data_IF_020948021533
#
_entry.id   IF_020948021533
#
_cell.length_a   1.000
_cell.length_b   1.000
_cell.length_c   1.000
_cell.angle_alpha   90.00
_cell.angle_beta   90.00
_cell.angle_gamma   90.00
#
_symmetry.space_group_name_H-M   'P 1'
#
loop_
_entity.id
_entity.type
_entity.pdbx_description
1 polymer ?
#
# COMPACT_ATOMS: atom_id res chain seq x y z
N UNK A 1 -4.17 34.17 -6.37
CA UNK A 1 -5.16 33.84 -5.53
C UNK A 1 -6.13 32.87 -6.23
N UNK A 2 -6.00 31.64 -5.43
CA UNK A 2 -7.01 30.52 -5.62
C UNK A 2 -8.53 30.51 -5.80
N UNK A 3 -8.99 30.82 -6.39
CA UNK A 3 -10.95 31.21 -6.40
C UNK A 3 -11.21 30.21 -5.53
N UNK A 4 -11.42 29.09 -4.26
CA UNK A 4 -11.80 28.52 -3.47
C UNK A 4 -12.61 27.32 -3.82
N UNK A 5 -12.39 27.08 -5.57
CA UNK A 5 -12.60 26.08 -5.99
C UNK A 5 -11.96 24.53 -5.94
N UNK A 6 -12.52 23.65 -5.32
CA UNK A 6 -11.93 22.38 -5.00
C UNK A 6 -11.25 21.27 -6.73
N UNK A 7 -10.00 21.67 -6.46
CA UNK A 7 -9.57 21.38 -8.14
C UNK A 7 -9.18 19.56 -7.66
N UNK A 8 -9.59 18.66 -8.72
CA UNK A 8 -9.37 17.46 -8.22
C UNK A 8 -7.79 17.39 -8.41
N UNK A 9 -7.52 16.08 -7.39
CA UNK A 9 -6.09 15.74 -7.75
C UNK A 9 -6.33 14.53 -8.57
N UNK A 10 -5.18 14.30 -9.37
CA UNK A 10 -4.96 12.90 -10.16
C UNK A 10 -4.95 11.66 -9.72
N UNK A 11 -4.65 10.30 -9.96
CA UNK A 11 -4.12 9.54 -9.26
C UNK A 11 -2.84 9.25 -8.64
N UNK A 12 -2.01 9.42 -10.26
CA UNK A 12 -0.78 10.36 -10.14
C UNK A 12 -0.18 11.18 -8.78
N UNK A 13 -0.65 12.65 -9.20
CA UNK A 13 -0.24 13.58 -8.13
C UNK A 13 -1.07 12.76 -6.48
N UNK A 14 -2.26 12.23 -6.37
CA UNK A 14 -2.44 11.79 -5.31
C UNK A 14 -0.97 10.47 -4.78
N UNK A 15 -0.58 9.76 -5.44
CA UNK A 15 0.70 8.69 -4.84
C UNK A 15 2.01 9.94 -4.65
N UNK A 16 2.05 11.11 -5.63
CA UNK A 16 3.45 11.57 -5.41
C UNK A 16 3.37 12.58 -3.97
N UNK A 17 2.16 12.98 -3.46
CA UNK A 17 2.05 13.34 -2.41
C UNK A 17 1.72 12.24 -1.08
N UNK A 18 1.63 11.13 -1.51
CA UNK A 18 1.89 10.18 -0.32
C UNK A 18 3.25 10.05 0.70
N UNK A 19 2.91 10.41 1.86
CA UNK A 19 3.74 10.46 2.79
C UNK A 19 4.49 9.18 2.90
N UNK A 20 5.29 8.53 2.29
CA UNK A 20 5.76 6.70 2.00
C UNK A 20 6.66 7.19 1.40
N UNK A 21 7.86 7.58 0.77
CA UNK A 21 8.85 7.16 -0.29
C UNK A 21 9.01 6.09 -0.79
N UNK A 22 8.99 5.07 -0.04
CA UNK A 22 8.92 3.60 -0.56
C UNK A 22 7.65 3.21 -1.12
N UNK A 23 6.65 3.23 -0.68
CA UNK A 23 5.20 2.96 -0.93
C UNK A 23 4.95 3.85 -1.99
N UNK A 24 5.70 5.36 -2.12
CA UNK A 24 5.36 6.16 -3.51
C UNK A 24 5.82 5.33 -4.65
N UNK A 25 7.10 4.91 -4.77
CA UNK A 25 7.81 4.24 -6.07
C UNK A 25 7.12 2.85 -6.58
N UNK A 26 6.89 2.37 -5.56
CA UNK A 26 5.72 1.21 -5.52
C UNK A 26 4.38 1.71 -6.55
N UNK A 27 3.55 1.90 -5.77
CA UNK A 27 2.67 2.67 -6.18
C UNK A 27 2.36 3.12 -7.55
N UNK A 28 3.82 3.91 -8.16
CA UNK A 28 3.90 4.81 -9.68
C UNK A 28 4.36 3.47 -10.21
N UNK A 29 5.01 2.55 -10.18
CA UNK A 29 4.98 1.18 -11.05
C UNK A 29 4.06 0.01 -11.32
N UNK A 30 3.30 0.29 -10.40
CA UNK A 30 1.76 -0.32 -10.42
C UNK A 30 1.38 0.50 -11.16
N UNK A 31 0.94 1.99 -11.24
CA UNK A 31 0.17 2.41 -11.88
C UNK A 31 0.54 2.75 -13.47
N UNK A 32 1.99 2.57 -13.66
CA UNK A 32 2.37 2.27 -15.05
C UNK A 32 1.62 1.43 -15.64
N UNK A 33 2.14 0.23 -15.27
CA UNK A 33 1.66 -1.27 -15.51
C UNK A 33 0.18 -1.28 -15.89
N UNK A 34 -0.89 -0.45 -14.72
CA UNK A 34 -2.42 -0.43 -15.27
C UNK A 34 -2.76 0.73 -16.10
N UNK A 35 -2.01 1.44 -16.15
CA UNK A 35 -1.92 2.41 -17.04
C UNK A 35 -2.10 1.96 -18.85
N UNK A 36 -0.61 1.06 -19.04
CA UNK A 36 -0.45 -0.12 -20.25
C UNK A 36 -1.81 -0.52 -20.37
N UNK A 37 -2.33 -1.57 -19.82
CA UNK A 37 -3.70 -2.31 -19.71
C UNK A 37 -4.97 -1.79 -20.17
N UNK A 38 -5.03 -0.39 -19.27
CA UNK A 38 -6.12 0.57 -19.77
C UNK A 38 -6.37 1.15 -21.10
N UNK A 39 -4.89 1.04 -21.85
CA UNK A 39 -4.95 1.71 -23.27
C UNK A 39 -4.93 0.83 -24.41
N UNK A 40 -5.26 -0.37 -24.05
CA UNK A 40 -5.01 -1.72 -24.95
C UNK A 40 -3.43 -2.07 -25.63
N UNK A 41 -2.75 -1.80 -24.90
CA UNK A 41 -1.62 -1.42 -24.69
C UNK A 41 -0.62 -3.34 -24.69
N UNK A 42 0.14 -3.52 -25.02
CA UNK A 42 0.67 -5.02 -25.11
C UNK A 42 1.44 -5.12 -23.64
N UNK A 43 0.66 -5.87 -22.93
CA UNK A 43 1.11 -6.66 -21.68
C UNK A 43 0.95 -8.05 -21.92
N UNK A 44 2.68 -8.39 -21.32
CA UNK A 44 2.76 -9.26 -21.05
C UNK A 44 2.16 -10.15 -19.16
N UNK A 45 1.77 -11.51 -19.35
CA UNK A 45 1.70 -11.75 -17.89
C UNK A 45 2.88 -11.90 -16.97
N UNK A 46 4.46 -11.34 -17.25
CA UNK A 46 5.19 -11.06 -16.22
C UNK A 46 4.95 -9.68 -15.75
N UNK A 47 4.35 -9.00 -16.43
CA UNK A 47 4.20 -7.56 -16.33
C UNK A 47 2.99 -7.27 -15.14
N UNK A 48 2.46 -8.67 -15.27
CA UNK A 48 0.86 -8.51 -14.58
C UNK A 48 1.59 -9.33 -13.41
N UNK A 49 2.06 -10.15 -13.32
CA UNK A 49 2.66 -10.86 -11.84
C UNK A 49 3.64 -10.07 -11.30
N UNK A 50 4.71 -9.28 -11.93
CA UNK A 50 5.03 -7.83 -11.01
C UNK A 50 4.26 -6.86 -10.57
N UNK A 51 3.10 -6.45 -10.87
CA UNK A 51 1.99 -5.55 -10.24
C UNK A 51 1.70 -6.11 -9.67
N UNK A 52 1.29 -7.65 -9.53
CA UNK A 52 0.71 -8.28 -8.19
C UNK A 52 1.55 -8.36 -7.03
N UNK A 53 2.53 -8.82 -7.33
CA UNK A 53 3.82 -8.69 -6.56
C UNK A 53 3.52 -7.37 -5.19
N UNK A 54 3.90 -6.07 -6.12
CA UNK A 54 4.11 -5.37 -6.25
C UNK A 54 2.63 -5.01 -4.78
N UNK A 55 1.72 -4.92 -5.36
CA UNK A 55 0.57 -4.25 -5.12
C UNK A 55 0.39 -5.25 -3.45
N UNK A 56 0.14 -6.53 -3.35
CA UNK A 56 0.51 -7.59 -1.98
C UNK A 56 1.61 -7.05 -1.00
N UNK A 57 2.58 -6.19 -1.45
CA UNK A 57 3.48 -5.57 -0.26
C UNK A 57 2.58 -4.26 0.08
N UNK A 58 2.34 -3.82 -0.52
CA UNK A 58 1.51 -2.40 -0.89
C UNK A 58 0.86 -2.37 0.12
N UNK A 59 -0.09 -3.55 0.19
CA UNK A 59 -1.26 -3.74 1.24
C UNK A 59 -0.90 -4.24 2.21
N UNK A 60 0.40 -5.18 2.29
CA UNK A 60 0.68 -5.41 3.81
C UNK A 60 1.31 -4.58 4.54
N UNK A 61 2.13 -3.39 3.89
CA UNK A 61 2.50 -2.43 4.37
C UNK A 61 1.55 -1.80 5.10
N UNK A 62 0.51 -1.22 4.09
CA UNK A 62 -0.72 0.04 4.41
C UNK A 62 -1.34 -0.54 5.87
N UNK A 63 -2.21 -1.78 5.50
CA UNK A 63 -2.89 -2.67 6.34
C UNK A 63 -2.87 -3.52 7.01
N UNK A 64 -2.05 -4.03 6.86
CA UNK A 64 -1.38 -5.54 8.10
C UNK A 64 -0.63 -4.76 8.74
N UNK A 65 -1.18 -4.72 10.11
CA UNK A 65 -0.33 -3.47 10.98
C UNK A 65 0.18 -4.64 12.44
N UNK A 66 1.40 -4.99 12.24
CA UNK A 66 1.95 -6.12 12.92
C UNK A 66 2.70 -5.40 13.98
N UNK A 67 2.62 -4.18 13.86
CA UNK A 67 2.99 -3.77 15.38
C UNK A 67 1.96 -3.63 16.30
N UNK A 68 0.63 -3.80 16.11
CA UNK A 68 -0.73 -3.11 16.50
C UNK A 68 -0.83 -4.74 16.96
N UNK A 69 -0.67 -5.72 16.62
CA UNK A 69 -0.90 -7.58 17.05
C UNK A 69 0.39 -7.64 17.91
N UNK A 70 1.57 -7.41 17.27
CA UNK A 70 2.35 -7.74 18.70
C UNK A 70 2.51 -6.89 19.43
N UNK A 71 2.35 -6.07 19.89
CA UNK A 71 2.11 -4.93 20.59
C UNK A 71 1.15 -5.60 21.84
N UNK A 72 -0.35 -6.00 20.89
CA UNK A 72 -1.46 -6.66 21.92
C UNK A 72 -0.96 -8.21 22.61
N UNK A 73 -0.45 -8.75 21.96
CA UNK A 73 0.33 -10.18 22.02
C UNK A 73 1.41 -9.82 23.35
N UNK A 74 2.29 -8.95 23.56
CA UNK A 74 3.46 -8.65 24.42
C UNK A 74 2.55 -7.68 25.44
N UNK A 75 1.55 -7.28 25.43
CA UNK A 75 0.14 -6.99 26.48
C UNK A 75 -0.39 -7.56 27.31
N UNK A 76 -0.49 -8.63 26.76
CA UNK A 76 -1.49 -9.67 26.61
C UNK A 76 -0.56 -10.58 27.69
N UNK A 77 0.94 -11.49 27.29
CA UNK A 77 1.93 -11.44 27.68
C UNK A 77 2.12 -11.59 28.91
N UNK A 78 2.50 -10.01 29.48
CA UNK A 78 3.10 -9.37 30.25
C UNK A 78 1.70 -9.12 31.57
N UNK A 79 0.16 -9.61 31.17
CA UNK A 79 -0.49 -8.88 32.36
C UNK A 79 -0.92 -10.18 32.61
N UNK A 80 -0.63 -11.41 31.98
CA UNK A 80 -1.10 -13.18 32.82
C UNK A 80 0.49 -13.54 33.69
N UNK A 81 1.69 -12.55 33.09
CA UNK A 81 2.76 -13.17 33.44
C UNK A 81 3.44 -14.81 33.24
N UNK A 82 3.01 -14.90 31.87
CA UNK A 82 3.13 -16.83 31.92
C UNK A 82 2.05 -16.78 30.21
N UNK A 83 2.12 -18.41 30.07
CA UNK A 83 1.39 -18.55 28.91
C UNK A 83 -0.21 -18.87 29.27
N UNK A 84 -0.65 -18.60 27.86
CA UNK A 84 -2.06 -18.79 28.08
C UNK A 84 -2.82 -20.63 28.21
N UNK A 85 -3.89 -20.20 29.22
CA UNK A 85 -3.98 -21.42 29.71
C UNK A 85 -5.09 -21.99 28.22
N UNK A 86 -4.89 -23.50 28.02
CA UNK A 86 -5.42 -23.95 26.99
C UNK A 86 -6.86 -24.19 27.44
#
# INVERSE_FOLDING_TARGET
MNNGKRKPISLHKRILIFDNKELTDLLIAIKWIGNTGSHLGDLETIDILEAYKLLEFALNRLYANPEKEIKKITKDINKRKGTRKR
#
